data_IF_519095466699
#
_entry.id   IF_519095466699
#
_cell.length_a   1.000
_cell.length_b   1.000
_cell.length_c   1.000
_cell.angle_alpha   90.00
_cell.angle_beta   90.00
_cell.angle_gamma   90.00
#
_symmetry.space_group_name_H-M   'P 1'
#
loop_
_entity.id
_entity.type
_entity.pdbx_description
1 polymer ?
#
# COMPACT_ATOMS: atom_id res chain seq x y z
N UNK A 1 42.13 -41.43 61.21
CA UNK A 1 41.09 -41.34 61.38
C UNK A 1 41.02 -39.75 61.08
N UNK A 2 40.27 -39.57 60.19
CA UNK A 2 40.62 -38.28 59.31
C UNK A 2 39.32 -36.72 59.27
N UNK A 3 39.64 -35.75 59.99
CA UNK A 3 39.19 -34.69 59.97
C UNK A 3 39.14 -33.91 58.93
N UNK A 4 38.10 -34.05 57.98
CA UNK A 4 37.72 -33.02 57.09
C UNK A 4 36.86 -31.42 57.76
N UNK A 5 37.76 -30.84 57.21
CA UNK A 5 37.81 -29.46 57.78
C UNK A 5 36.75 -28.66 56.05
N UNK A 6 35.26 -28.64 57.06
CA UNK A 6 34.28 -27.60 56.41
C UNK A 6 34.96 -26.21 56.46
N UNK A 7 35.54 -25.38 54.90
CA UNK A 7 35.35 -23.87 55.00
C UNK A 7 33.96 -23.18 54.75
N UNK A 8 33.12 -23.25 55.89
CA UNK A 8 32.31 -22.21 55.22
C UNK A 8 32.87 -20.84 54.92
N UNK A 9 32.02 -20.43 53.33
CA UNK A 9 32.36 -19.39 52.66
C UNK A 9 31.12 -18.50 52.76
N UNK A 10 31.37 -17.63 54.03
CA UNK A 10 30.45 -16.66 54.19
C UNK A 10 30.23 -14.96 53.07
N UNK A 11 29.41 -15.47 52.23
CA UNK A 11 29.01 -14.48 51.44
C UNK A 11 28.41 -13.41 51.67
N UNK A 12 29.55 -11.77 51.80
CA UNK A 12 29.00 -11.02 52.44
C UNK A 12 27.87 -9.90 51.75
N UNK A 13 26.69 -10.09 52.88
CA UNK A 13 25.60 -9.37 51.50
C UNK A 13 25.42 -8.08 50.89
N UNK A 14 26.92 -7.35 51.45
CA UNK A 14 26.80 -6.21 50.57
C UNK A 14 27.58 -6.38 49.33
N UNK A 15 28.19 -7.40 49.38
CA UNK A 15 28.70 -8.08 47.64
C UNK A 15 28.01 -8.42 47.11
N UNK A 16 26.76 -8.93 47.43
CA UNK A 16 25.74 -9.57 46.65
C UNK A 16 25.02 -8.03 46.00
N UNK A 17 24.64 -7.40 46.69
CA UNK A 17 24.06 -5.90 46.66
C UNK A 17 24.60 -5.17 45.65
N UNK A 18 26.03 -5.09 45.20
CA UNK A 18 27.02 -4.33 44.16
C UNK A 18 26.83 -4.78 43.24
N UNK A 19 26.90 -6.38 42.84
CA UNK A 19 26.55 -7.00 42.12
C UNK A 19 25.37 -6.82 40.79
N UNK A 20 24.28 -7.04 41.97
CA UNK A 20 22.87 -7.11 41.25
C UNK A 20 23.26 -5.53 40.62
N UNK A 21 23.41 -4.42 41.17
CA UNK A 21 22.99 -3.66 40.46
C UNK A 21 24.20 -2.96 39.47
N UNK A 22 25.46 -3.56 39.64
CA UNK A 22 26.23 -3.55 38.21
C UNK A 22 25.58 -4.23 37.34
N UNK A 23 24.66 -5.24 37.19
CA UNK A 23 24.12 -5.98 36.34
C UNK A 23 23.05 -5.26 35.82
N UNK A 24 22.11 -4.65 36.42
CA UNK A 24 20.93 -3.83 35.95
C UNK A 24 21.74 -2.59 35.12
N UNK A 25 22.82 -1.80 35.54
CA UNK A 25 23.34 -0.39 34.81
C UNK A 25 24.11 -1.12 33.44
N UNK A 26 24.35 -2.13 33.23
CA UNK A 26 24.71 -3.00 31.74
C UNK A 26 23.67 -3.12 30.91
N UNK A 27 22.24 -3.64 31.27
CA UNK A 27 21.02 -3.69 30.59
C UNK A 27 20.14 -2.56 30.34
N UNK A 28 20.85 -1.53 30.72
CA UNK A 28 20.02 -0.08 30.57
C UNK A 28 19.91 0.57 29.46
N UNK A 29 20.39 0.12 28.48
CA UNK A 29 20.39 0.90 27.11
C UNK A 29 20.33 0.40 25.95
N UNK A 30 18.90 -0.94 25.97
CA UNK A 30 18.90 -1.06 24.56
C UNK A 30 17.46 -0.02 24.08
N UNK A 31 18.51 0.73 23.55
CA UNK A 31 17.28 1.53 22.47
C UNK A 31 16.58 0.92 21.76
N UNK A 32 15.08 0.89 22.07
CA UNK A 32 14.45 -0.27 20.91
C UNK A 32 14.95 0.42 19.72
N UNK A 33 15.41 -0.36 18.57
CA UNK A 33 15.51 -0.52 17.46
C UNK A 33 14.48 -0.09 16.80
N UNK A 34 14.40 1.23 16.29
CA UNK A 34 12.85 2.15 16.02
C UNK A 34 12.46 1.39 14.48
N UNK A 35 12.21 0.20 14.44
CA UNK A 35 12.14 -0.20 13.16
C UNK A 35 11.51 0.66 12.00
N UNK A 36 12.19 1.47 11.13
CA UNK A 36 11.87 2.26 9.90
C UNK A 36 10.39 1.46 9.56
N UNK A 37 9.37 3.09 10.05
CA UNK A 37 8.01 2.46 8.87
C UNK A 37 8.12 2.69 7.59
N UNK A 38 7.92 1.38 7.17
CA UNK A 38 7.80 1.25 5.54
C UNK A 38 6.34 2.29 5.15
N UNK A 39 7.07 3.30 3.75
CA UNK A 39 5.81 4.07 3.21
C UNK A 39 5.36 3.37 2.33
N UNK A 40 5.75 2.35 1.56
CA UNK A 40 5.54 1.83 0.32
C UNK A 40 6.25 0.74 -0.15
N UNK A 41 6.55 0.41 -1.94
CA UNK A 41 7.56 -0.21 -2.09
C UNK A 41 7.74 -0.13 -3.70
N UNK A 42 8.85 -0.44 -4.27
CA UNK A 42 8.98 -0.75 -5.79
C UNK A 42 8.21 -1.83 -5.95
N UNK A 43 7.12 -1.42 -7.00
CA UNK A 43 6.44 -2.21 -7.92
C UNK A 43 7.22 -2.30 -8.86
N UNK A 44 7.97 -1.95 -10.11
CA UNK A 44 8.78 -2.41 -10.78
C UNK A 44 9.58 -1.69 -11.08
N UNK A 45 11.03 -1.93 -11.33
CA UNK A 45 12.24 -1.54 -11.59
C UNK A 45 12.77 -2.12 -12.21
N UNK A 46 13.31 -0.61 -12.57
CA UNK A 46 14.27 -1.00 -14.60
C UNK A 46 15.72 -0.70 -14.59
N UNK A 47 16.36 -1.90 -14.76
CA UNK A 47 17.92 -1.89 -14.45
C UNK A 47 18.95 -0.93 -13.02
N UNK A 48 19.53 0.01 -13.19
CA UNK A 48 19.89 0.39 -12.17
C UNK A 48 19.25 1.84 -10.90
N UNK A 49 18.28 0.77 -9.88
CA UNK A 49 18.48 1.70 -9.10
C UNK A 49 18.75 1.78 -7.85
N UNK A 50 19.12 2.70 -6.70
CA UNK A 50 19.88 2.79 -5.85
C UNK A 50 18.98 3.04 -4.60
N UNK A 51 19.00 2.68 -3.33
CA UNK A 51 18.59 3.29 -2.33
C UNK A 51 18.82 3.98 -1.21
N UNK A 52 19.21 3.40 -0.29
CA UNK A 52 20.01 4.17 1.25
C UNK A 52 21.41 4.87 0.93
N UNK A 53 22.12 3.62 -0.07
CA UNK A 53 23.55 3.81 -0.43
C UNK A 53 23.74 3.37 -1.98
N UNK A 54 24.31 3.65 -2.66
CA UNK A 54 25.17 3.60 -3.91
C UNK A 54 24.93 1.72 -4.01
N UNK A 55 25.64 1.55 -2.66
CA UNK A 55 25.90 -0.36 -2.91
C UNK A 55 24.47 -1.08 -2.87
N UNK A 56 23.75 -0.25 -2.36
CA UNK A 56 22.02 -1.18 -2.12
C UNK A 56 21.54 -0.96 -3.39
N UNK A 57 21.30 -1.73 -4.33
CA UNK A 57 20.65 -1.65 -5.14
C UNK A 57 18.79 -2.01 -4.83
N UNK A 58 17.86 -1.19 -5.44
CA UNK A 58 16.38 -1.33 -5.10
C UNK A 58 16.11 -2.97 -6.26
N UNK A 59 15.57 -3.35 -5.74
CA UNK A 59 14.51 -4.63 -6.56
C UNK A 59 13.31 -4.19 -6.69
N UNK A 60 12.40 -4.86 -7.45
CA UNK A 60 11.06 -5.31 -7.29
C UNK A 60 10.20 -6.18 -6.15
N UNK A 61 9.21 -5.11 -5.32
CA UNK A 61 8.83 -5.76 -4.05
C UNK A 61 9.82 -5.09 -2.88
N UNK A 62 10.98 -4.99 -3.16
CA UNK A 62 11.53 -4.00 -2.05
C UNK A 62 10.50 -2.76 -1.33
N UNK A 63 10.96 -2.70 0.02
CA UNK A 63 9.86 -1.96 0.74
C UNK A 63 10.61 -0.23 0.75
N UNK A 64 10.04 0.44 0.96
CA UNK A 64 10.71 1.84 0.98
C UNK A 64 10.32 2.53 2.24
N UNK A 65 11.41 3.31 2.67
CA UNK A 65 11.18 3.86 4.07
C UNK A 65 11.26 5.47 4.31
N UNK A 66 10.63 5.80 5.15
CA UNK A 66 11.18 7.37 5.38
C UNK A 66 12.43 8.04 5.05
N UNK A 67 12.81 8.89 4.81
CA UNK A 67 13.82 9.37 4.62
C UNK A 67 14.96 9.09 3.70
N UNK A 68 14.31 7.70 2.59
CA UNK A 68 15.18 7.00 2.00
C UNK A 68 15.55 7.68 0.80
N UNK A 69 16.96 8.05 0.23
CA UNK A 69 17.07 8.82 -1.23
C UNK A 69 16.76 7.59 -2.52
N UNK A 70 16.31 8.15 -3.21
CA UNK A 70 16.37 6.87 -4.69
C UNK A 70 17.32 7.84 -5.71
N UNK A 71 18.15 6.76 -6.97
CA UNK A 71 18.88 7.57 -7.53
C UNK A 71 18.52 6.44 -8.59
N UNK A 72 18.20 6.71 -9.53
CA UNK A 72 18.44 6.21 -10.67
C UNK A 72 19.44 6.33 -11.94
N UNK A 73 19.99 5.27 -12.57
CA UNK A 73 20.78 5.74 -13.38
C UNK A 73 20.22 5.86 -15.09
N UNK A 74 21.18 5.98 -15.77
CA UNK A 74 21.15 5.84 -17.26
C UNK A 74 20.49 4.84 -17.66
N UNK A 75 18.78 5.36 -18.33
CA UNK A 75 18.27 3.94 -18.97
C UNK A 75 17.41 3.19 -17.51
N UNK A 76 17.16 3.42 -16.53
CA UNK A 76 16.46 3.08 -15.19
C UNK A 76 15.50 3.90 -14.88
N UNK A 77 14.48 3.37 -14.07
CA UNK A 77 13.54 3.60 -13.53
C UNK A 77 12.71 3.14 -12.61
N UNK A 78 11.70 3.64 -11.79
CA UNK A 78 11.36 2.66 -10.33
C UNK A 78 9.70 3.25 -10.30
N UNK A 79 8.61 2.42 -10.22
CA UNK A 79 7.00 2.53 -10.23
C UNK A 79 7.13 2.53 -8.82
N UNK A 80 6.84 3.26 -8.03
CA UNK A 80 6.86 3.37 -6.44
C UNK A 80 5.28 3.25 -6.29
N UNK A 81 4.81 2.59 -4.97
CA UNK A 81 3.65 2.69 -4.26
C UNK A 81 3.57 2.81 -3.16
N UNK A 82 2.76 3.52 -2.52
CA UNK A 82 2.58 4.27 -1.86
C UNK A 82 1.32 3.48 -1.08
N UNK A 83 1.14 3.38 0.24
CA UNK A 83 0.33 3.15 1.27
C UNK A 83 -0.83 3.63 0.93
N UNK A 84 -0.88 5.15 1.17
CA UNK A 84 -2.52 5.62 0.38
C UNK A 84 -2.92 5.23 -0.96
N UNK A 85 -2.30 4.23 -1.80
CA UNK A 85 -2.61 4.22 -2.89
C UNK A 85 -1.89 5.28 -4.17
N UNK A 86 -1.06 6.09 -3.48
CA UNK A 86 -0.43 7.18 -4.46
C UNK A 86 0.40 6.49 -5.25
N UNK A 87 0.97 7.23 -6.68
CA UNK A 87 1.54 6.12 -7.35
C UNK A 87 2.80 7.11 -7.53
N UNK A 88 4.10 6.62 -7.70
CA UNK A 88 5.44 7.94 -7.88
C UNK A 88 5.83 6.63 -9.44
N UNK A 89 5.72 7.44 -10.45
CA UNK A 89 6.85 6.90 -11.22
C UNK A 89 8.01 7.84 -11.87
N UNK A 90 9.49 7.64 -10.94
CA UNK A 90 10.51 7.90 -11.62
C UNK A 90 11.59 7.73 -12.66
N UNK A 91 11.80 8.55 -12.95
CA UNK A 91 12.46 8.11 -14.44
C UNK A 91 14.20 8.08 -14.22
N UNK A 92 15.04 7.94 -16.07
CA UNK A 92 15.96 7.88 -15.82
C UNK A 92 16.81 9.26 -15.13
N UNK A 93 18.05 8.97 -14.80
CA UNK A 93 19.18 10.12 -14.07
C UNK A 93 18.70 10.67 -12.65
N UNK A 94 17.53 10.49 -12.23
CA UNK A 94 16.86 11.07 -10.74
C UNK A 94 17.49 11.20 -9.88
N UNK A 95 17.27 12.08 -8.87
CA UNK A 95 17.58 11.86 -7.80
C UNK A 95 16.69 12.85 -6.47
N UNK A 96 16.28 11.54 -5.92
CA UNK A 96 15.26 11.86 -5.16
C UNK A 96 15.11 11.63 -3.63
N UNK A 97 14.56 11.91 -2.22
CA UNK A 97 14.51 11.78 -0.96
C UNK A 97 12.82 11.66 -0.80
N UNK A 98 12.39 10.70 -0.79
CA UNK A 98 11.21 10.24 -0.62
C UNK A 98 10.89 10.47 1.57
N UNK A 99 10.64 12.01 1.58
CA UNK A 99 10.55 12.15 2.99
C UNK A 99 9.15 12.01 3.92
N UNK A 100 9.18 12.38 4.77
CA UNK A 100 8.01 12.43 5.08
C UNK A 100 6.53 12.05 5.20
N UNK A 101 6.50 10.55 4.44
CA UNK A 101 5.36 9.94 4.42
C UNK A 101 4.30 9.18 5.37
N UNK A 102 3.50 10.00 6.10
CA UNK A 102 2.21 9.96 6.80
C UNK A 102 0.67 9.63 6.03
N UNK A 103 0.81 7.93 6.51
CA UNK A 103 -0.68 7.91 6.38
C UNK A 103 -1.24 7.78 7.79
N UNK A 104 -2.53 8.80 7.81
CA UNK A 104 -3.26 8.23 9.08
C UNK A 104 -4.78 7.51 8.34
N UNK A 105 -4.80 6.26 8.65
CA UNK A 105 -5.85 5.52 8.48
C UNK A 105 -7.47 6.04 9.05
N UNK A 106 -6.60 6.32 10.30
CA UNK A 106 -8.70 6.75 10.96
C UNK A 106 -8.79 7.99 10.50
N UNK A 107 -7.73 8.72 9.73
CA UNK A 107 -8.51 10.29 9.52
C UNK A 107 -8.87 10.20 8.10
N UNK A 108 -8.09 9.50 7.49
CA UNK A 108 -8.04 9.27 5.66
C UNK A 108 -7.68 10.62 5.43
N UNK A 109 -6.04 10.62 6.09
CA UNK A 109 -5.48 11.79 5.73
C UNK A 109 -3.84 11.28 5.25
N UNK A 110 -3.29 11.46 4.46
CA UNK A 110 -2.01 11.31 4.02
C UNK A 110 -1.58 12.96 3.96
N UNK A 111 -0.50 12.96 4.88
CA UNK A 111 0.77 13.72 5.03
C UNK A 111 2.20 12.95 4.41
N UNK A 112 2.66 13.98 3.87
CA UNK A 112 3.95 13.66 2.83
C UNK A 112 4.94 14.55 2.49
N UNK A 113 5.84 13.85 1.97
CA UNK A 113 7.12 15.23 1.27
C UNK A 113 7.80 14.19 0.43
N UNK A 114 7.91 14.90 -0.80
CA UNK A 114 9.33 14.32 -1.14
C UNK A 114 10.16 15.97 -1.74
N UNK A 115 11.34 15.80 -1.66
CA UNK A 115 12.38 16.16 -2.43
C UNK A 115 12.93 15.91 -3.83
N UNK A 116 13.23 16.55 -4.88
CA UNK A 116 13.85 16.09 -5.89
C UNK A 116 14.63 17.46 -6.68
N UNK A 117 15.89 16.75 -5.98
CA UNK A 117 17.53 17.46 -6.69
C UNK A 117 17.33 17.27 -8.29
N UNK A 118 16.81 16.61 -8.70
CA UNK A 118 17.26 16.57 -10.50
C UNK A 118 16.26 15.11 -10.59
N UNK A 119 15.95 15.36 -12.05
CA UNK A 119 15.44 14.26 -12.79
C UNK A 119 13.79 14.46 -13.36
N UNK A 120 13.06 13.19 -13.54
CA UNK A 120 11.84 13.31 -13.96
C UNK A 120 10.37 12.57 -13.21
N UNK A 121 9.91 12.64 -12.86
CA UNK A 121 9.36 11.87 -12.08
C UNK A 121 7.32 12.26 -12.65
N UNK A 122 6.79 11.31 -12.34
CA UNK A 122 5.56 11.60 -12.69
C UNK A 122 4.60 10.89 -11.48
N UNK A 123 3.46 11.82 -10.65
CA UNK A 123 3.22 11.55 -9.17
C UNK A 123 1.28 11.68 -9.59
N UNK A 124 1.15 10.60 -9.27
CA UNK A 124 -0.56 10.31 -9.45
C UNK A 124 -1.01 10.09 -7.59
N UNK A 125 -2.18 11.03 -7.37
CA UNK A 125 -2.48 11.00 -5.74
C UNK A 125 -3.54 9.67 -6.27
N UNK A 126 -3.36 8.71 -4.29
CA UNK A 126 -4.51 8.31 -4.46
C UNK A 126 -5.73 8.99 -3.95
N UNK A 127 -6.37 7.83 -3.85
CA UNK A 127 -8.18 8.36 -3.70
C UNK A 127 -8.58 8.95 -2.42
N UNK A 128 -7.30 9.16 -1.55
CA UNK A 128 -7.52 9.64 -0.14
C UNK A 128 -7.95 10.72 -0.53
N UNK A 129 -9.21 11.80 0.46
CA UNK A 129 -9.97 12.62 0.56
C UNK A 129 -9.01 13.98 1.01
N UNK A 130 -8.35 13.67 1.41
CA UNK A 130 -7.53 14.43 2.33
C UNK A 130 -6.22 14.28 2.27
N UNK A 131 -5.14 14.55 1.20
CA UNK A 131 -4.04 14.42 1.27
C UNK A 131 -3.82 15.80 1.03
N UNK A 132 -2.00 15.80 2.07
CA UNK A 132 -1.50 16.71 1.83
C UNK A 132 -0.28 17.10 1.58
N UNK A 133 0.13 16.80 0.19
CA UNK A 133 1.34 16.19 -0.09
C UNK A 133 1.99 17.30 -0.84
N UNK A 134 3.44 17.76 -0.19
CA UNK A 134 4.36 18.48 -0.43
C UNK A 134 5.57 18.31 -1.54
N UNK A 135 5.48 18.73 -2.44
CA UNK A 135 6.86 18.54 -3.25
C UNK A 135 7.90 19.55 -3.60
N UNK A 136 9.30 19.27 -3.04
CA UNK A 136 10.52 20.13 -3.06
C UNK A 136 11.35 19.97 -3.98
N UNK A 137 11.82 20.95 -4.96
CA UNK A 137 13.12 21.14 -5.49
C UNK A 137 13.98 22.09 -5.35
N UNK A 138 14.92 22.84 -5.92
CA UNK A 138 16.10 23.66 -5.83
C UNK A 138 15.40 25.01 -5.67
N UNK A 139 13.89 25.47 -6.08
CA UNK A 139 13.62 26.53 -6.61
C UNK A 139 12.19 26.53 -6.48
N UNK A 140 11.64 25.61 -5.75
CA UNK A 140 9.80 25.47 -6.36
C UNK A 140 9.65 24.71 -4.74
N UNK A 141 8.11 24.62 -4.30
CA UNK A 141 7.54 23.40 -3.61
C UNK A 141 6.12 23.59 -4.07
N UNK A 142 5.91 22.88 -4.20
CA UNK A 142 4.51 21.88 -4.90
C UNK A 142 3.76 21.58 -3.89
N UNK A 143 2.14 22.09 -3.01
CA UNK A 143 1.57 21.69 -2.58
C UNK A 143 0.63 20.91 -3.70
N UNK A 144 0.28 19.52 -3.11
CA UNK A 144 -0.38 18.69 -4.01
C UNK A 144 -1.56 18.19 -3.51
N UNK A 145 -2.74 18.39 -4.07
CA UNK A 145 -3.83 17.44 -3.38
C UNK A 145 -5.00 17.16 -5.10
N UNK A 146 -5.21 15.94 -4.22
CA UNK A 146 -6.30 14.98 -5.68
C UNK A 146 -5.67 15.08 -6.72
N UNK A 147 -4.25 15.36 -7.58
CA UNK A 147 -3.70 15.60 -8.85
C UNK A 147 -3.03 14.51 -9.17
N UNK A 148 -2.68 14.69 -10.51
CA UNK A 148 -1.67 13.64 -11.47
C UNK A 148 -0.93 14.93 -11.88
N UNK A 149 0.32 15.07 -12.39
CA UNK A 149 0.94 15.81 -12.66
C UNK A 149 2.72 15.08 -13.09
N UNK A 150 3.21 15.60 -14.24
CA UNK A 150 4.30 15.17 -14.68
C UNK A 150 5.53 16.63 -13.67
N UNK A 151 6.60 16.37 -13.49
CA UNK A 151 7.71 17.11 -13.01
C UNK A 151 9.15 16.87 -13.69
N UNK A 152 9.36 17.95 -14.00
CA UNK A 152 11.37 17.45 -14.47
C UNK A 152 12.11 18.77 -13.31
N UNK A 153 12.90 18.23 -12.73
CA UNK A 153 13.87 19.16 -11.76
C UNK A 153 15.41 19.25 -12.80
N UNK A 154 16.07 20.31 -13.31
CA UNK A 154 17.37 19.98 -13.34
C UNK A 154 18.27 21.26 -12.78
N UNK A 155 19.59 21.62 -13.10
CA UNK A 155 20.34 22.73 -12.75
C UNK A 155 19.52 23.97 -13.56
N UNK A 156 19.10 23.86 -14.54
CA UNK A 156 18.23 25.23 -14.99
C UNK A 156 16.74 25.63 -14.61
N UNK A 157 16.52 24.58 -13.85
CA UNK A 157 14.67 24.90 -12.95
C UNK A 157 14.09 23.61 -13.00
N UNK A 158 12.84 24.20 -12.92
CA UNK A 158 11.87 23.49 -12.66
C UNK A 158 10.43 23.59 -13.71
N UNK A 159 10.24 22.26 -13.98
CA UNK A 159 8.85 22.20 -14.92
C UNK A 159 8.04 21.39 -14.29
N UNK A 160 6.67 22.00 -14.21
CA UNK A 160 5.80 21.40 -13.80
C UNK A 160 4.45 21.59 -15.01
N UNK A 161 3.78 20.01 -15.16
CA UNK A 161 3.03 20.13 -15.90
C UNK A 161 1.66 18.78 -15.93
N UNK A 162 0.50 19.94 -15.73
CA UNK A 162 -0.76 19.41 -14.68
C UNK A 162 -1.96 18.65 -15.70
N UNK A 163 -1.64 17.59 -15.20
CA UNK A 163 -2.37 16.42 -16.04
C UNK A 163 -3.92 16.59 -15.23
N UNK A 164 -4.25 16.65 -14.39
CA UNK A 164 -5.73 16.54 -13.57
C UNK A 164 -5.67 17.23 -12.39
N UNK A 165 -6.22 17.66 -11.78
CA UNK A 165 -6.51 18.46 -10.68
C UNK A 165 -5.77 19.65 -10.42
N UNK A 166 -5.10 20.36 -9.73
CA UNK A 166 -4.67 21.62 -9.30
C UNK A 166 -3.46 21.55 -8.57
N UNK A 167 -2.25 21.91 -8.76
CA UNK A 167 -1.09 22.01 -7.75
C UNK A 167 -0.74 23.21 -7.72
N UNK A 168 -0.97 23.88 -6.43
CA UNK A 168 -0.24 24.91 -5.47
C UNK A 168 1.26 24.91 -5.88
N UNK A 169 1.85 26.08 -6.89
CA UNK A 169 3.76 25.92 -6.69
C UNK A 169 3.86 27.41 -6.46
N UNK A 170 4.33 27.18 -5.44
CA UNK A 170 5.52 28.61 -4.70
C UNK A 170 6.85 28.31 -5.42
N UNK A 171 7.48 29.45 -5.22
CA UNK A 171 8.91 29.91 -5.78
C UNK A 171 9.29 31.58 -5.49
N UNK A 172 9.91 31.27 -5.48
CA UNK A 172 10.97 32.69 -4.69
C UNK A 172 10.00 34.32 -5.08
N UNK A 173 9.63 33.86 -6.06
CA UNK A 173 8.83 35.88 -6.65
C UNK A 173 7.58 35.43 -6.47
N UNK A 174 6.75 34.35 -5.99
CA UNK A 174 5.81 34.22 -5.71
C UNK A 174 5.21 33.22 -5.73
N UNK A 175 3.74 32.66 -6.00
CA UNK A 175 2.92 31.53 -6.12
C UNK A 175 1.99 32.03 -6.72
N UNK A 176 1.95 30.46 -7.82
CA UNK A 176 0.75 30.20 -8.72
C UNK A 176 -0.30 29.11 -8.62
N UNK A 177 -1.36 28.97 -8.66
CA UNK A 177 -1.99 27.71 -8.99
C UNK A 177 -1.90 27.29 -10.47
N UNK A 178 -1.32 25.63 -10.83
CA UNK A 178 -1.65 25.22 -12.14
C UNK A 178 -2.43 24.30 -12.07
N UNK A 179 -3.37 24.09 -12.77
CA UNK A 179 -4.06 23.47 -13.30
C UNK A 179 -4.50 22.25 -14.59
N UNK A 180 -5.02 21.40 -14.58
CA UNK A 180 -5.36 20.74 -15.46
C UNK A 180 -4.91 20.97 -16.51
N UNK A 181 -3.93 20.57 -17.62
CA UNK A 181 -4.23 21.06 -18.80
C UNK A 181 -2.83 22.03 -19.12
N UNK A 182 -2.63 22.54 -18.28
CA UNK A 182 -1.50 24.06 -17.94
C UNK A 182 0.34 22.80 -17.89
N UNK A 183 0.86 24.05 -18.29
CA UNK A 183 2.07 23.70 -18.00
C UNK A 183 3.21 25.07 -17.66
N UNK A 184 3.29 25.21 -16.20
CA UNK A 184 4.56 26.10 -15.41
C UNK A 184 5.63 25.70 -15.67
N UNK A 185 6.45 26.83 -15.73
CA UNK A 185 7.97 26.67 -15.61
C UNK A 185 8.78 27.89 -14.90
N UNK A 186 9.49 27.41 -13.82
CA UNK A 186 10.41 28.03 -13.06
C UNK A 186 12.06 27.89 -13.30
N UNK A 187 12.43 29.19 -14.09
CA UNK A 187 13.82 28.72 -14.26
C UNK A 187 14.83 29.33 -12.59
N UNK A 188 15.78 28.68 -13.28
CA UNK A 188 16.83 29.05 -12.20
C UNK A 188 17.43 30.54 -12.57
N UNK A 189 17.17 30.72 -13.78
CA UNK A 189 17.24 32.56 -14.06
C UNK A 189 16.22 32.74 -14.74
N UNK A 190 15.60 34.57 -14.57
CA UNK A 190 14.86 34.49 -15.57
C UNK A 190 13.50 34.33 -14.62
N UNK A 191 12.35 34.99 -15.51
CA UNK A 191 10.85 35.21 -15.19
C UNK A 191 10.08 33.56 -15.28
N UNK A 192 9.60 33.51 -13.73
CA UNK A 192 8.69 32.30 -13.77
C UNK A 192 7.16 32.31 -14.65
N UNK A 193 6.38 31.51 -15.44
CA UNK A 193 5.59 31.88 -16.26
C UNK A 193 4.63 30.33 -16.64
N UNK A 194 4.07 30.57 -17.37
CA UNK A 194 2.71 29.36 -17.66
C UNK A 194 3.49 29.38 -19.32
N UNK A 195 3.84 27.81 -19.86
CA UNK A 195 4.14 27.59 -21.22
C UNK A 195 2.99 26.79 -22.15
N UNK A 196 2.80 27.45 -23.34
CA UNK A 196 2.05 26.51 -23.72
C UNK A 196 2.21 24.81 -24.42
N UNK A 197 3.13 24.31 -23.92
CA UNK A 197 2.97 23.11 -23.68
C UNK A 197 4.84 22.46 -23.20
N UNK A 198 4.87 21.29 -22.78
CA UNK A 198 6.00 20.92 -21.96
C UNK A 198 7.50 20.78 -23.12
N UNK A 199 8.25 21.54 -22.54
CA UNK A 199 9.66 21.71 -23.02
C UNK A 199 10.05 20.04 -23.95
N UNK A 200 10.45 20.66 -24.55
CA UNK A 200 11.54 18.55 -25.68
C UNK A 200 11.77 18.10 -24.76
N UNK A 201 12.36 18.48 -24.19
CA UNK A 201 13.18 17.63 -23.24
C UNK A 201 12.21 17.20 -22.10
N UNK A 202 11.83 17.59 -21.39
CA UNK A 202 10.62 17.05 -20.27
C UNK A 202 9.23 16.04 -20.89
N UNK A 203 8.96 16.50 -22.09
CA UNK A 203 8.32 15.57 -22.75
C UNK A 203 8.65 14.31 -23.85
N UNK A 204 9.81 14.38 -23.89
CA UNK A 204 11.07 13.31 -24.15
C UNK A 204 11.23 12.25 -23.29
N UNK A 205 11.59 13.21 -21.57
CA UNK A 205 12.21 12.33 -20.37
C UNK A 205 10.37 11.25 -20.10
N UNK A 206 9.79 12.26 -19.67
CA UNK A 206 8.10 11.61 -19.46
C UNK A 206 8.13 10.50 -20.22
N UNK A 207 7.92 10.44 -21.60
CA UNK A 207 7.46 9.57 -22.58
C UNK A 207 8.48 8.09 -22.56
N UNK A 208 9.77 8.78 -22.38
CA UNK A 208 10.86 6.98 -22.13
C UNK A 208 10.55 6.55 -20.66
N UNK A 209 10.81 7.67 -19.46
CA UNK A 209 10.29 6.84 -18.40
C UNK A 209 8.82 5.96 -18.23
N UNK A 210 7.75 6.61 -19.05
CA UNK A 210 6.06 5.68 -19.13
C UNK A 210 6.88 4.76 -19.82
N UNK A 211 7.42 4.56 -21.27
CA UNK A 211 7.58 3.30 -21.63
C UNK A 211 8.21 2.04 -21.12
N UNK A 212 9.36 2.59 -20.36
CA UNK A 212 10.45 1.73 -19.62
C UNK A 212 10.05 1.30 -18.29
N UNK A 213 8.69 1.32 -17.51
CA UNK A 213 8.29 1.09 -16.59
C UNK A 213 6.93 0.21 -17.33
N UNK A 214 6.73 0.04 -18.31
CA UNK A 214 5.38 -0.60 -19.00
C UNK A 214 3.87 -0.14 -18.67
N UNK A 215 4.02 1.54 -18.52
CA UNK A 215 2.70 2.40 -18.08
C UNK A 215 1.89 2.23 -19.16
N UNK A 216 1.06 1.04 -19.71
CA UNK A 216 0.16 1.33 -20.59
C UNK A 216 -0.50 2.62 -20.93
N UNK A 217 -0.39 3.09 -21.98
CA UNK A 217 -1.67 4.60 -22.86
C UNK A 217 -3.27 3.85 -21.57
N UNK A 218 -3.68 3.05 -21.64
CA UNK A 218 -4.69 2.66 -20.53
C UNK A 218 -4.61 2.98 -19.44
N UNK A 219 -3.29 2.69 -18.63
CA UNK A 219 -3.35 3.38 -17.24
C UNK A 219 -3.38 4.86 -17.08
N UNK A 220 -2.73 5.19 -18.19
CA UNK A 220 -2.60 6.88 -17.81
C UNK A 220 -3.70 7.49 -18.94
N UNK A 221 -4.66 6.55 -19.36
CA UNK A 221 -5.88 7.62 -19.79
C UNK A 221 -7.36 6.73 -18.65
N UNK A 222 -7.20 5.78 -17.55
CA UNK A 222 -7.99 5.65 -16.39
C UNK A 222 -8.22 6.72 -15.57
N UNK A 223 -7.30 7.28 -15.23
CA UNK A 223 -7.15 8.61 -14.85
C UNK A 223 -7.95 10.12 -15.57
N UNK A 224 -8.53 10.25 -16.89
CA UNK A 224 -9.22 10.73 -17.40
C UNK A 224 -10.52 10.35 -17.21
N UNK A 225 -11.18 11.21 -16.39
CA UNK A 225 -12.93 11.72 -16.81
C UNK A 225 -13.31 12.14 -17.98
N UNK A 226 -13.74 11.21 -19.12
CA UNK A 226 -13.92 11.65 -20.04
C UNK A 226 -15.68 12.55 -20.16
N UNK A 227 -15.18 13.63 -20.04
CA UNK A 227 -16.25 14.57 -20.66
C UNK A 227 -16.16 14.09 -22.63
N UNK A 228 -16.83 13.24 -23.15
CA UNK A 228 -16.91 13.78 -24.14
C UNK A 228 -18.89 13.30 -24.67
N UNK A 229 -19.81 14.10 -25.00
CA UNK A 229 -20.99 14.06 -25.20
C UNK A 229 -21.00 13.38 -26.55
N UNK A 230 -21.73 11.65 -26.36
CA UNK A 230 -22.37 11.15 -27.58
C UNK A 230 -23.54 10.49 -27.27
N UNK A 231 -24.70 10.73 -27.58
CA UNK A 231 -25.69 9.95 -27.26
C UNK A 231 -25.62 8.14 -27.94
N UNK A 232 -25.69 7.75 -26.47
CA UNK A 232 -25.59 6.02 -26.86
C UNK A 232 -26.72 5.12 -26.02
N UNK A 233 -27.41 4.50 -26.48
CA UNK A 233 -29.13 3.94 -25.79
C UNK A 233 -27.98 3.41 -24.62
N UNK A 234 -29.32 3.48 -23.34
CA UNK A 234 -29.19 3.51 -22.06
C UNK A 234 -29.04 1.55 -21.99
N UNK A 235 -28.07 1.07 -21.23
CA UNK A 235 -28.20 -0.42 -20.58
C UNK A 235 -28.96 0.49 -19.13
N UNK A 236 -30.04 -0.36 -18.39
CA UNK A 236 -30.07 0.07 -17.29
C UNK A 236 -29.05 -0.15 -16.17
N UNK A 237 -28.18 -1.06 -16.20
CA UNK A 237 -27.65 -1.66 -15.14
C UNK A 237 -26.08 -1.05 -14.60
N UNK A 238 -25.92 0.69 -15.03
CA UNK A 238 -24.82 1.15 -15.32
C UNK A 238 -24.59 2.57 -14.64
N UNK A 239 -25.72 2.65 -13.77
CA UNK A 239 -25.84 3.74 -13.02
C UNK A 239 -25.50 3.93 -11.63
N UNK A 240 -24.23 4.15 -11.31
CA UNK A 240 -24.24 4.81 -10.40
C UNK A 240 -22.53 5.33 -10.27
N UNK A 241 -22.82 6.73 -9.68
CA UNK A 241 -21.73 7.38 -9.71
C UNK A 241 -20.60 6.93 -8.69
N UNK A 242 -18.85 7.44 -8.94
CA UNK A 242 -18.63 7.82 -7.64
C UNK A 242 -18.96 8.16 -6.20
N UNK A 243 -19.21 8.78 -6.81
CA UNK A 243 -19.91 9.84 -5.40
C UNK A 243 -21.49 8.98 -4.60
N UNK A 244 -22.07 8.14 -5.84
CA UNK A 244 -22.91 7.27 -4.81
C UNK A 244 -22.54 5.62 -4.77
N UNK A 245 -21.50 5.60 -4.80
CA UNK A 245 -20.51 4.33 -4.06
C UNK A 245 -20.25 4.79 -3.24
N UNK A 246 -19.36 6.23 -2.33
CA UNK A 246 -19.28 6.50 -1.34
C UNK A 246 -20.22 6.60 -0.32
N UNK A 247 -21.19 7.15 -0.86
CA UNK A 247 -22.75 7.20 -0.03
C UNK A 247 -22.65 6.12 0.35
N UNK A 248 -22.96 5.12 -0.34
CA UNK A 248 -23.93 3.52 0.08
C UNK A 248 -23.02 3.55 0.88
N UNK A 249 -21.07 3.32 0.86
CA UNK A 249 -20.36 2.52 1.97
C UNK A 249 -20.59 3.25 2.84
N UNK A 250 -21.06 4.53 3.19
CA UNK A 250 -21.52 5.88 4.45
C UNK A 250 -23.32 4.56 4.90
N UNK A 251 -23.74 3.97 3.97
CA UNK A 251 -25.06 3.53 4.78
C UNK A 251 -25.25 2.25 4.85
N UNK A 252 -24.34 1.39 5.17
CA UNK A 252 -23.87 -0.11 5.46
C UNK A 252 -22.87 -0.75 5.99
N UNK A 253 -22.40 -0.16 7.02
CA UNK A 253 -20.87 -0.54 7.70
C UNK A 253 -21.19 -2.05 8.25
N UNK A 254 -22.65 -2.20 8.48
CA UNK A 254 -22.45 -3.53 8.71
C UNK A 254 -21.82 -5.26 7.33
N UNK A 255 -21.68 -4.73 6.61
CA UNK A 255 -20.72 -5.09 5.38
C UNK A 255 -19.87 -5.09 4.93
N UNK A 256 -18.97 -4.10 5.84
CA UNK A 256 -17.82 -3.99 5.70
C UNK A 256 -16.92 -4.35 6.39
N UNK A 257 -15.66 -5.00 6.51
CA UNK A 257 -14.78 -5.89 7.08
C UNK A 257 -13.36 -4.97 7.60
N UNK A 258 -13.20 -4.51 8.39
CA UNK A 258 -11.55 -3.98 8.38
C UNK A 258 -10.66 -5.31 9.03
N UNK A 259 -9.55 -5.28 8.03
CA UNK A 259 -8.40 -6.12 8.30
C UNK A 259 -7.21 -5.46 8.34
N UNK A 260 -6.42 -5.21 9.29
CA UNK A 260 -5.36 -4.95 10.04
C UNK A 260 -4.29 -6.00 9.81
N UNK A 261 -3.37 -5.50 9.03
CA UNK A 261 -2.17 -5.69 9.05
C UNK A 261 -1.05 -4.89 9.88
N UNK A 262 0.05 -5.72 10.14
CA UNK A 262 1.52 -5.12 10.77
C UNK A 262 1.70 -3.92 10.16
N UNK A 263 1.59 -3.76 8.76
CA UNK A 263 1.59 -2.47 7.98
C UNK A 263 0.44 -1.64 7.26
N UNK A 264 -0.82 -1.85 7.31
CA UNK A 264 -2.21 -0.90 7.10
C UNK A 264 -2.85 -1.58 6.63
N UNK A 265 -4.15 -1.32 6.73
CA UNK A 265 -5.82 -1.51 6.54
C UNK A 265 -6.21 -2.21 5.53
N UNK A 266 -6.14 -3.47 5.24
CA UNK A 266 -7.67 -4.28 4.38
C UNK A 266 -9.09 -3.92 4.43
N UNK A 267 -9.47 -3.32 3.63
CA UNK A 267 -10.80 -3.06 4.01
C UNK A 267 -11.36 -3.89 2.58
N UNK A 268 -12.20 -4.91 3.10
CA UNK A 268 -13.34 -5.75 2.64
C UNK A 268 -14.77 -5.44 2.63
N UNK A 269 -15.64 -5.51 1.92
CA UNK A 269 -16.90 -5.45 1.05
C UNK A 269 -17.53 -6.72 0.99
N UNK A 270 -18.47 -7.04 2.06
CA UNK A 270 -19.12 -8.30 2.39
C UNK A 270 -20.03 -8.20 0.99
N UNK A 271 -20.06 -8.82 0.41
CA UNK A 271 -21.53 -9.17 -0.98
C UNK A 271 -22.59 -10.58 -0.28
N UNK A 272 -23.39 -9.91 1.13
CA UNK A 272 -24.78 -11.08 1.41
C UNK A 272 -25.41 -11.42 0.61
N UNK A 273 -25.61 -10.75 -0.74
CA UNK A 273 -26.36 -11.25 -2.03
C UNK A 273 -25.76 -12.61 -2.94
N UNK A 274 -24.47 -12.65 -2.61
CA UNK A 274 -23.95 -13.57 -2.85
C UNK A 274 -23.89 -15.47 -2.20
N UNK A 275 -23.54 -14.86 -1.03
CA UNK A 275 -23.32 -16.09 0.67
C UNK A 275 -23.49 -15.29 1.95
N UNK A 276 -25.02 -15.23 1.84
CA UNK A 276 -25.61 -14.59 3.20
C UNK A 276 -24.73 -15.69 4.42
N UNK A 277 -24.91 -17.18 4.28
CA UNK A 277 -24.64 -18.30 5.57
C UNK A 277 -23.03 -18.05 5.80
N UNK A 278 -22.18 -17.47 4.76
CA UNK A 278 -20.88 -17.96 4.61
C UNK A 278 -20.41 -16.58 5.66
N UNK A 279 -21.10 -15.26 5.45
CA UNK A 279 -21.06 -13.54 5.70
C UNK A 279 -21.82 -13.87 7.23
N UNK A 280 -22.42 -14.34 7.18
CA UNK A 280 -22.98 -14.72 8.68
C UNK A 280 -21.73 -15.02 9.96
N UNK A 281 -21.69 -16.42 9.31
CA UNK A 281 -20.41 -16.95 9.85
C UNK A 281 -19.32 -16.30 10.15
N UNK A 282 -19.08 -15.84 8.59
CA UNK A 282 -17.54 -14.48 9.18
C UNK A 282 -17.51 -13.77 10.02
N UNK A 283 -18.74 -13.24 10.12
CA UNK A 283 -19.15 -11.72 11.39
C UNK A 283 -19.19 -12.33 12.83
N UNK A 284 -19.48 -13.82 12.78
CA UNK A 284 -19.59 -14.57 14.00
C UNK A 284 -18.09 -14.70 14.18
N UNK A 285 -17.26 -15.03 13.76
CA UNK A 285 -15.89 -15.42 14.22
C UNK A 285 -14.83 -14.31 13.89
N UNK A 286 -15.43 -12.95 13.22
CA UNK A 286 -14.59 -11.83 13.72
C UNK A 286 -14.98 -11.21 15.11
N UNK A 287 -16.06 -11.23 15.44
CA UNK A 287 -16.36 -11.25 16.34
C UNK A 287 -15.98 -11.34 17.78
N UNK A 288 -15.81 -12.81 17.58
CA UNK A 288 -14.93 -13.78 18.35
C UNK A 288 -13.40 -13.60 18.69
N UNK A 289 -13.12 -12.50 17.42
CA UNK A 289 -12.06 -12.09 17.43
C UNK A 289 -10.88 -13.58 16.60
N UNK A 290 -11.88 -14.49 16.10
CA UNK A 290 -10.90 -15.95 15.76
C UNK A 290 -9.57 -16.08 14.96
N UNK A 291 -10.32 -14.59 14.03
CA UNK A 291 -9.23 -14.21 13.16
C UNK A 291 -7.67 -13.85 13.30
N UNK A 292 -7.49 -12.85 14.82
CA UNK A 292 -6.60 -12.02 15.14
C UNK A 292 -5.49 -12.85 15.49
N UNK A 293 -4.30 -12.45 14.95
CA UNK A 293 -3.00 -13.37 14.80
C UNK A 293 -2.78 -14.43 13.76
N UNK A 294 -3.55 -14.83 12.95
CA UNK A 294 -3.55 -16.25 11.98
C UNK A 294 -2.67 -15.32 11.09
N UNK A 295 -2.22 -16.69 10.47
CA UNK A 295 -0.98 -16.29 9.60
C UNK A 295 -1.92 -15.83 8.22
N UNK A 296 -1.11 -15.45 7.17
CA UNK A 296 -0.93 -15.98 5.61
C UNK A 296 -0.56 -17.45 5.26
N UNK A 297 -0.95 -18.27 5.30
CA UNK A 297 0.00 -20.17 4.96
C UNK A 297 0.21 -19.76 4.00
N UNK A 298 -0.35 -19.48 2.55
CA UNK A 298 0.01 -19.71 1.45
C UNK A 298 -0.57 -18.25 0.42
N UNK A 299 0.98 -17.79 -0.24
CA UNK A 299 1.16 -16.71 -0.30
C UNK A 299 1.61 -17.43 -1.88
N UNK A 300 1.03 -16.89 -3.11
CA UNK A 300 1.35 -16.59 -4.22
C UNK A 300 1.21 -15.83 -5.08
N UNK A 301 2.24 -14.91 -5.38
CA UNK A 301 2.14 -13.84 -6.24
C UNK A 301 1.75 -13.49 -7.38
N UNK A 302 0.57 -13.19 -7.36
CA UNK A 302 -0.41 -13.26 -9.06
C UNK A 302 -1.76 -13.96 -8.81
N UNK A 303 -1.33 -14.75 -8.00
CA UNK A 303 -3.02 -15.60 -7.80
C UNK A 303 -3.36 -15.33 -6.53
N UNK A 304 -3.18 -16.18 -5.22
CA UNK A 304 -3.90 -16.07 -4.05
C UNK A 304 -3.04 -15.71 -2.99
N UNK A 305 -3.63 -15.01 -1.70
CA UNK A 305 -2.96 -15.10 -0.30
C UNK A 305 -4.49 -15.62 0.67
N UNK A 306 -3.92 -17.09 0.83
CA UNK A 306 -4.98 -17.76 1.80
C UNK A 306 -4.43 -17.77 3.37
N UNK A 307 -5.19 -17.26 3.76
CA UNK A 307 -5.69 -17.55 5.77
C UNK A 307 -6.63 -17.94 6.48
N UNK A 308 -6.99 -18.07 7.66
CA UNK A 308 -7.94 -18.55 8.18
C UNK A 308 -7.84 -19.75 8.60
N UNK A 309 -6.85 -20.31 9.23
CA UNK A 309 -6.64 -21.48 9.67
C UNK A 309 -5.93 -21.08 10.81
N UNK A 310 -6.70 -21.22 12.25
CA UNK A 310 -5.67 -20.92 13.45
C UNK A 310 -4.47 -21.88 14.01
N UNK A 311 -3.96 -22.71 12.90
CA UNK A 311 -3.11 -23.96 13.41
C UNK A 311 -1.82 -23.14 11.88
N UNK A 312 -1.94 -22.21 10.49
CA UNK A 312 -1.41 -21.64 10.01
C UNK A 312 -0.53 -22.60 9.16
N UNK A 313 -1.49 -23.90 9.20
CA UNK A 313 -0.88 -24.91 8.09
C UNK A 313 -1.68 -25.68 6.75
N UNK A 314 -3.02 -24.47 6.36
CA UNK A 314 -3.41 -24.88 5.54
C UNK A 314 -4.55 -25.74 5.45
N UNK A 315 -4.88 -26.64 6.73
CA UNK A 315 -5.41 -27.87 6.82
C UNK A 315 -6.54 -27.83 8.26
N UNK A 316 -6.56 -26.45 9.22
CA UNK A 316 -7.32 -25.85 10.04
C UNK A 316 -8.38 -25.71 9.80
N UNK A 317 -9.43 -25.20 10.96
CA UNK A 317 -10.74 -24.52 10.92
C UNK A 317 -11.12 -24.03 12.76
N UNK A 318 -12.76 -23.51 11.89
CA UNK A 318 -13.09 -23.24 13.12
C UNK A 318 -14.37 -24.40 13.74
N UNK A 319 -13.98 -25.32 13.11
CA UNK A 319 -15.19 -26.41 13.40
C UNK A 319 -16.30 -26.54 12.65
N UNK A 320 -16.53 -26.01 11.85
CA UNK A 320 -17.87 -25.50 11.47
C UNK A 320 -17.97 -25.68 9.65
N UNK A 321 -18.68 -26.78 9.21
CA UNK A 321 -18.60 -26.62 8.05
C UNK A 321 -19.57 -25.79 7.51
N UNK A 322 -19.94 -25.45 6.14
CA UNK A 322 -20.52 -24.24 5.51
C UNK A 322 -21.15 -25.17 4.16
N UNK A 323 -22.26 -25.08 3.61
CA UNK A 323 -22.75 -25.32 2.86
C UNK A 323 -22.23 -24.52 1.33
N UNK A 324 -21.26 -24.36 0.30
CA UNK A 324 -21.31 -24.20 -0.69
C UNK A 324 -22.41 -23.11 -1.04
N UNK A 325 -22.18 -21.68 -1.45
CA UNK A 325 -22.91 -20.97 -2.21
C UNK A 325 -22.01 -20.12 -3.35
N UNK A 326 -22.38 -21.08 -4.24
CA UNK A 326 -21.80 -20.52 -5.96
C UNK A 326 -22.61 -19.70 -6.53
N UNK A 327 -21.73 -18.99 -6.78
CA UNK A 327 -22.36 -17.66 -7.48
C UNK A 327 -21.97 -17.78 -8.90
N UNK A 328 -22.03 -16.86 -10.52
CA UNK A 328 -21.85 -16.74 -11.39
C UNK A 328 -21.02 -15.46 -11.26
N UNK A 329 -20.39 -15.43 -10.15
CA UNK A 329 -19.59 -13.99 -9.62
C UNK A 329 -17.88 -14.17 -10.71
N UNK A 330 -17.67 -13.26 -11.31
CA UNK A 330 -16.38 -13.39 -11.94
C UNK A 330 -15.26 -13.46 -11.11
N UNK A 331 -14.39 -13.93 -10.92
CA UNK A 331 -12.94 -14.47 -10.09
C UNK A 331 -12.21 -13.62 -10.51
N UNK A 332 -12.04 -12.34 -10.46
CA UNK A 332 -11.07 -11.11 -10.63
C UNK A 332 -10.35 -10.70 -9.41
N UNK A 333 -9.19 -10.06 -9.85
CA UNK A 333 -8.24 -9.41 -8.51
C UNK A 333 -9.11 -8.62 -7.78
N UNK A 334 -8.58 -9.05 -5.99
CA UNK A 334 -9.57 -7.99 -5.15
C UNK A 334 -11.01 -9.34 -4.78
N UNK A 335 -11.33 -10.29 -5.61
CA UNK A 335 -12.58 -10.89 -4.75
C UNK A 335 -11.65 -12.23 -3.90
N UNK A 336 -12.59 -12.22 -2.71
CA UNK A 336 -12.72 -12.65 -1.58
C UNK A 336 -13.31 -13.98 -1.59
N UNK A 337 -12.54 -14.83 -1.97
CA UNK A 337 -13.29 -16.42 -1.45
C UNK A 337 -13.20 -17.50 -0.57
N UNK A 338 -14.03 -18.37 -0.46
CA UNK A 338 -13.83 -19.25 0.97
C UNK A 338 -12.95 -20.45 0.07
N UNK A 339 -12.45 -20.96 1.55
CA UNK A 339 -11.44 -22.07 0.88
C UNK A 339 -12.05 -23.04 1.03
N UNK A 340 -11.77 -24.75 0.85
CA UNK A 340 -12.45 -26.19 0.47
C UNK A 340 -11.79 -26.81 0.40
N UNK A 341 -12.16 -28.13 0.60
CA UNK A 341 -11.48 -28.96 0.21
C UNK A 341 -11.63 -29.32 -1.58
N UNK A 342 -10.64 -29.79 -2.12
CA UNK A 342 -10.78 -29.97 -3.47
C UNK A 342 -12.18 -30.72 -3.57
N UNK A 343 -12.30 -31.94 -3.62
CA UNK A 343 -13.28 -33.06 -3.97
C UNK A 343 -14.68 -32.83 -2.84
N UNK A 344 -14.82 -32.04 -1.98
CA UNK A 344 -15.71 -31.57 -0.85
C UNK A 344 -16.87 -29.95 -1.43
N UNK A 345 -17.62 -29.91 -2.17
CA UNK A 345 -18.08 -28.08 -2.10
C UNK A 345 -18.29 -27.61 -0.91
N UNK A 346 -18.98 -28.52 0.00
CA UNK A 346 -19.92 -28.18 1.17
C UNK A 346 -18.65 -28.21 2.03
N UNK A 347 -17.65 -28.34 2.15
CA UNK A 347 -16.59 -28.07 3.20
C UNK A 347 -15.81 -26.77 4.08
N UNK A 348 -16.24 -26.27 3.30
CA UNK A 348 -15.51 -24.64 3.54
C UNK A 348 -15.58 -24.59 5.30
N UNK A 349 -15.23 -23.51 5.60
CA UNK A 349 -14.94 -23.36 7.28
C UNK A 349 -14.40 -22.43 7.69
N UNK A 350 -13.58 -21.72 7.89
CA UNK A 350 -13.03 -20.52 8.22
C UNK A 350 -11.93 -20.17 7.72
N UNK A 351 -11.03 -21.23 6.68
CA UNK A 351 -10.45 -20.68 5.99
C UNK A 351 -10.90 -19.46 4.61
N UNK A 352 -10.55 -18.68 3.87
CA UNK A 352 -10.66 -18.08 2.67
C UNK A 352 -9.08 -17.15 2.23
N UNK A 353 -9.41 -17.11 1.14
CA UNK A 353 -8.30 -15.92 0.22
C UNK A 353 -9.04 -15.12 -0.72
N UNK A 354 -7.82 -14.46 -0.67
CA UNK A 354 -8.32 -13.27 -1.37
C UNK A 354 -6.64 -13.37 -2.82
N UNK A 355 -7.86 -13.11 -3.99
CA UNK A 355 -7.02 -12.91 -5.25
C UNK A 355 -6.10 -11.53 -5.54
N UNK A 356 -4.74 -12.28 -5.84
CA UNK A 356 -4.05 -11.14 -6.34
C UNK A 356 -3.75 -11.01 -7.89
N UNK A 357 -4.51 -12.22 -8.69
CA UNK A 357 -4.83 -11.31 -9.86
C UNK A 357 -5.86 -12.56 -10.36
N UNK A 358 -6.10 -12.43 -11.50
CA UNK A 358 -7.82 -13.05 -12.13
C UNK A 358 -7.21 -14.73 -12.31
N UNK A 359 -8.34 -15.14 -11.82
CA UNK A 359 -8.36 -16.58 -11.52
C UNK A 359 -9.62 -17.32 -11.97
N UNK A 360 -10.24 -16.95 -13.50
CA UNK A 360 -11.28 -17.61 -14.06
C UNK A 360 -11.56 -19.17 -14.07
N UNK A 361 -10.72 -20.12 -13.90
CA UNK A 361 -10.97 -21.59 -13.05
C UNK A 361 -11.22 -21.96 -11.94
N UNK A 362 -11.80 -20.55 -10.94
CA UNK A 362 -12.25 -20.89 -9.81
C UNK A 362 -13.72 -20.67 -9.77
N UNK A 363 -13.94 -20.13 -10.94
CA UNK A 363 -15.53 -19.23 -11.36
C UNK A 363 -16.56 -21.05 -11.21
N UNK A 364 -17.78 -20.32 -10.91
CA UNK A 364 -18.41 -21.22 -10.24
C UNK A 364 -17.77 -22.60 -9.29
N UNK A 365 -17.00 -22.87 -9.22
CA UNK A 365 -16.57 -23.84 -8.26
C UNK A 365 -16.37 -23.21 -6.71
N UNK A 366 -16.10 -21.89 -6.41
CA UNK A 366 -15.42 -21.58 -4.76
C UNK A 366 -16.92 -20.40 -4.20
N UNK A 367 -17.43 -20.23 -3.13
CA UNK A 367 -18.33 -19.35 -2.58
C UNK A 367 -17.50 -18.23 -2.69
N UNK A 368 -17.94 -17.14 -3.38
CA UNK A 368 -17.41 -15.77 -3.15
C UNK A 368 -18.45 -14.87 -2.18
N UNK A 369 -17.42 -14.87 -1.36
CA UNK A 369 -17.89 -13.86 -0.01
C UNK A 369 -17.74 -12.17 0.12
N UNK A 370 -16.92 -11.38 -0.83
CA UNK A 370 -16.33 -10.33 -0.31
C UNK A 370 -15.68 -9.87 -1.53
N UNK A 371 -15.52 -8.71 -1.66
CA UNK A 371 -14.18 -7.99 -2.43
C UNK A 371 -13.72 -7.07 -1.46
N UNK A 372 -12.05 -6.95 -2.00
CA UNK A 372 -11.07 -5.72 -1.49
C UNK A 372 -11.42 -4.63 -2.04
N UNK A 373 -12.21 -3.68 -1.41
CA UNK A 373 -12.08 -2.40 -1.69
C UNK A 373 -11.04 -1.10 -1.29
N UNK A 374 -10.61 -1.41 -0.66
CA UNK A 374 -9.10 -0.72 -0.30
C UNK A 374 -8.25 -1.66 0.08
N UNK A 375 -6.98 -0.79 0.08
CA UNK A 375 -5.74 -1.86 0.91
C UNK A 375 -4.98 -3.18 -0.33
N UNK A 376 -5.78 -3.04 -1.35
CA UNK A 376 -5.02 -4.46 -2.14
C UNK A 376 -3.69 -4.03 -2.29
N UNK A 377 -2.52 -3.19 -2.20
CA UNK A 377 -1.39 -2.93 -2.75
C UNK A 377 -0.52 -3.18 -1.35
N UNK A 378 -1.58 -3.54 0.00
CA UNK A 378 -1.02 -3.85 1.15
C UNK A 378 -0.56 -5.96 0.82
N UNK A 379 -2.20 -6.29 0.01
CA UNK A 379 -2.20 -7.89 0.00
C UNK A 379 -0.97 -8.25 -1.49
N UNK A 380 -0.33 -7.07 -2.00
CA UNK A 380 0.87 -7.14 -3.01
C UNK A 380 2.09 -6.92 -2.35
N UNK A 381 2.48 -7.35 -1.02
CA UNK A 381 3.61 -7.01 -0.95
C UNK A 381 3.99 -8.12 0.14
N UNK A 382 2.35 -8.91 0.51
CA UNK A 382 2.61 -10.23 1.48
C UNK A 382 3.54 -10.98 0.84
N UNK A 383 4.50 -11.47 1.81
CA UNK A 383 5.84 -12.42 1.53
C UNK A 383 5.07 -13.96 1.07
N UNK A 384 5.33 -14.11 0.26
CA UNK A 384 5.72 -14.92 -1.11
C UNK A 384 5.40 -16.52 -0.35
N UNK A 385 5.36 -17.85 -0.38
CA UNK A 385 5.62 -18.92 0.16
C UNK A 385 4.31 -19.71 0.19
N UNK A 386 4.97 -21.42 0.84
CA UNK A 386 3.94 -22.25 1.06
C UNK A 386 3.82 -23.21 1.69
N UNK A 387 4.06 -22.81 2.98
CA UNK A 387 4.61 -21.58 3.69
C UNK A 387 5.28 -20.94 3.27
N UNK A 388 4.94 -19.29 3.47
CA UNK A 388 6.32 -18.47 3.40
C UNK A 388 6.80 -18.50 4.54
N UNK A 389 8.27 -18.36 4.40
CA UNK A 389 9.31 -18.25 5.49
C UNK A 389 9.54 -17.41 7.00
N UNK A 390 8.80 -15.89 6.75
CA UNK A 390 8.27 -14.93 7.93
C UNK A 390 6.84 -14.79 7.36
N UNK A 391 5.92 -15.64 7.51
CA UNK A 391 4.66 -15.36 7.11
C UNK A 391 3.95 -14.22 7.51
N UNK A 392 3.23 -13.10 7.04
CA UNK A 392 2.63 -12.01 7.12
C UNK A 392 1.19 -12.43 8.24
N UNK A 393 0.76 -11.68 8.98
CA UNK A 393 -0.50 -12.17 9.92
C UNK A 393 -1.62 -11.29 9.49
N UNK A 394 -3.32 -11.55 10.21
CA UNK A 394 -4.06 -10.72 10.71
C UNK A 394 -3.71 -9.87 12.26
N UNK A 395 -3.43 -8.69 12.32
CA UNK A 395 -3.16 -8.32 13.56
C UNK A 395 -4.36 -7.92 14.35
N UNK A 396 -5.43 -7.76 14.01
CA UNK A 396 -6.80 -7.50 14.01
C UNK A 396 -7.79 -7.41 13.13
N UNK A 397 -8.84 -8.32 13.04
CA UNK A 397 -10.32 -7.86 12.04
C UNK A 397 -11.40 -8.10 12.94
N UNK A 398 -12.10 -7.18 12.32
CA UNK A 398 -13.42 -6.28 12.76
C UNK A 398 -14.62 -5.87 11.75
N UNK A 399 -15.90 -6.18 12.29
CA UNK A 399 -16.98 -5.54 11.38
C UNK A 399 -16.94 -3.73 11.69
N UNK A 400 -17.03 -3.17 10.72
CA UNK A 400 -17.02 -1.52 10.48
C UNK A 400 -17.81 -0.94 11.39
N UNK A 401 -19.57 -1.65 11.33
CA UNK A 401 -20.58 -1.42 12.20
C UNK A 401 -20.14 -1.44 13.91
N UNK A 402 -19.50 -2.22 14.42
CA UNK A 402 -19.10 -2.71 15.69
C UNK A 402 -17.87 -1.86 16.67
N UNK A 403 -18.01 -0.46 16.02
CA UNK A 403 -17.16 0.84 16.62
C UNK A 403 -17.96 1.25 17.76
N UNK A 404 -16.87 0.71 19.06
CA UNK A 404 -17.36 0.87 20.91
C UNK A 404 -17.48 -0.30 21.55
N UNK A 405 -17.41 -1.08 20.79
CA UNK A 405 -17.34 -2.58 21.61
C UNK A 405 -16.29 -2.95 22.23
#
# INVERSE_FOLDING_TARGET
MDKQSFVKLRINRTMLITFVIAMVTVFGWIDPVQCAEDIGFAKIVTNKVYGKSLSKKVRPGDRLFHNQRIRTSLDSGVDIRFLDASVLYVGELSDLTLDNMIYDINKKTTTGALQIVKGVMRFASGAVPNLNFTVKTANATLGVRGTTFDLMATSGGTEVAVREGAVQVNFPSGSKQVVAGQVFRIPKVGEAGFESSMSVKMKKSVSKMLRMLEVSSVDASKITVKKKNAKQKEDPALKQSPAEKNATIGKNLDNILYMDLSYGRVIIEMMPNLAPNHIKRIKQLVREKFYDGHKFHNVISGFVAETGDPKGTGVGGSGTKLRAEISGTRFTRGLVGMKRDRNNPDSADSQFFILLGDARHLEGKYTAWGRVIHGMLLMDRMRTGSPPVNPDYIVQMRVASDRGR
#
